data_IF_469954862214
#
_entry.id   IF_469954862214
#
_cell.length_a   1.000
_cell.length_b   1.000
_cell.length_c   1.000
_cell.angle_alpha   90.00
_cell.angle_beta   90.00
_cell.angle_gamma   90.00
#
_symmetry.space_group_name_H-M   'P 1'
#
loop_
_entity.id
_entity.type
_entity.pdbx_description
1 polymer ?
#
# COMPACT_ATOMS: atom_id res chain seq x y z
N UNK A 1 6.24 42.48 -33.49
CA UNK A 1 6.28 42.08 -32.33
C UNK A 1 5.85 40.17 -32.61
N UNK A 2 6.17 38.64 -32.79
CA UNK A 2 6.01 37.25 -33.26
C UNK A 2 5.83 36.94 -31.86
N UNK A 3 4.65 36.51 -31.74
CA UNK A 3 4.52 35.87 -30.69
C UNK A 3 4.75 34.49 -30.58
N UNK A 4 5.83 34.02 -30.12
CA UNK A 4 6.71 32.55 -29.85
C UNK A 4 5.07 31.47 -29.10
N UNK A 5 4.15 30.67 -30.08
CA UNK A 5 3.12 30.11 -29.83
C UNK A 5 4.15 28.56 -29.41
N UNK A 6 4.18 28.43 -28.28
CA UNK A 6 4.94 27.19 -27.89
C UNK A 6 4.11 26.38 -27.48
N UNK A 7 3.68 25.93 -28.73
CA UNK A 7 2.69 24.24 -28.83
C UNK A 7 3.23 23.23 -28.15
N UNK A 8 2.79 23.54 -26.63
CA UNK A 8 2.88 21.97 -25.83
C UNK A 8 2.81 20.83 -26.52
N UNK A 9 4.19 19.78 -26.48
CA UNK A 9 4.21 18.34 -27.46
C UNK A 9 2.88 17.83 -26.62
N UNK A 10 1.73 17.17 -28.00
CA UNK A 10 0.65 16.50 -27.85
C UNK A 10 1.42 15.33 -27.31
N UNK A 11 0.98 14.92 -25.55
CA UNK A 11 1.97 13.73 -25.17
C UNK A 11 0.60 12.69 -26.17
N UNK A 12 1.11 11.41 -25.74
CA UNK A 12 0.17 10.61 -26.92
C UNK A 12 -0.63 9.92 -25.29
N UNK A 13 -2.00 9.52 -25.74
CA UNK A 13 -2.92 9.35 -24.60
C UNK A 13 -2.37 8.32 -24.00
N UNK A 14 -2.05 7.34 -24.75
CA UNK A 14 -1.39 6.10 -24.59
C UNK A 14 -0.52 6.13 -23.09
N UNK A 15 0.50 7.11 -23.27
CA UNK A 15 1.57 7.21 -22.08
C UNK A 15 1.16 8.11 -21.39
N UNK A 16 -0.07 8.78 -21.38
CA UNK A 16 -1.29 9.67 -20.09
C UNK A 16 -1.36 8.38 -19.59
N UNK A 17 -2.08 7.30 -19.98
CA UNK A 17 -3.00 6.22 -19.34
C UNK A 17 -2.20 5.41 -18.47
N UNK A 18 -0.50 5.08 -19.26
CA UNK A 18 0.78 4.17 -18.80
C UNK A 18 0.72 4.72 -17.55
N UNK A 19 1.26 6.14 -17.95
CA UNK A 19 2.15 7.09 -16.44
C UNK A 19 0.74 7.07 -15.20
N UNK A 20 -0.11 7.04 -15.24
CA UNK A 20 -1.75 6.69 -14.46
C UNK A 20 -1.65 5.35 -13.42
N UNK A 21 -1.67 4.56 -14.72
CA UNK A 21 -1.90 3.08 -14.20
C UNK A 21 -0.31 2.86 -13.15
N UNK A 22 0.65 3.42 -13.67
CA UNK A 22 1.93 3.34 -12.81
C UNK A 22 2.03 3.61 -11.71
N UNK A 23 1.59 5.14 -11.64
CA UNK A 23 1.12 5.88 -10.24
C UNK A 23 0.15 5.45 -9.60
N UNK A 24 -0.94 4.94 -10.05
CA UNK A 24 -2.38 4.48 -9.25
C UNK A 24 -1.64 3.04 -8.58
N UNK A 25 -0.73 2.20 -9.53
CA UNK A 25 -0.07 0.91 -8.58
C UNK A 25 0.57 1.26 -7.74
N UNK A 26 1.76 2.00 -7.85
CA UNK A 26 2.64 2.43 -6.72
C UNK A 26 2.08 3.50 -5.46
N UNK A 27 1.13 3.89 -5.19
CA UNK A 27 0.05 4.41 -4.50
C UNK A 27 -0.14 3.17 -3.66
N UNK A 28 -1.07 2.59 -4.66
CA UNK A 28 -2.31 1.39 -4.27
C UNK A 28 -0.88 -0.03 -3.44
N UNK A 29 0.01 -0.26 -4.03
CA UNK A 29 0.94 -0.78 -3.17
C UNK A 29 1.52 -0.21 -2.16
N UNK A 30 1.96 1.21 -1.80
CA UNK A 30 2.14 1.86 -0.49
C UNK A 30 1.27 1.60 0.53
N UNK A 31 -0.40 2.15 0.13
CA UNK A 31 -1.24 1.99 0.73
C UNK A 31 -0.91 0.18 2.03
N UNK A 32 -1.45 -0.77 0.45
CA UNK A 32 -1.95 -2.14 1.24
C UNK A 32 -0.33 -2.53 2.23
N UNK A 33 0.99 -2.39 1.60
CA UNK A 33 2.29 -2.64 2.22
C UNK A 33 2.20 -2.30 3.68
N UNK A 34 2.17 -0.59 3.42
CA UNK A 34 2.47 -0.09 5.02
C UNK A 34 1.40 0.48 5.81
N UNK A 35 0.13 1.20 4.93
CA UNK A 35 -1.02 1.62 5.89
C UNK A 35 -1.79 0.50 6.50
N UNK A 36 -2.76 0.09 5.55
CA UNK A 36 -3.87 -0.40 6.13
C UNK A 36 -4.08 -2.27 5.21
N UNK A 37 -4.38 -2.90 6.05
CA UNK A 37 -4.63 -4.25 5.54
C UNK A 37 -5.85 -4.87 5.99
N UNK A 38 -6.74 -5.35 4.77
CA UNK A 38 -8.30 -5.67 5.23
C UNK A 38 -7.80 -7.47 5.90
N UNK A 39 -8.18 -7.72 6.97
CA UNK A 39 -8.26 -9.03 7.40
C UNK A 39 -9.62 -9.68 7.36
N UNK A 40 -10.10 -10.88 6.68
CA UNK A 40 -11.67 -11.68 7.54
C UNK A 40 -11.01 -12.65 8.42
N UNK A 41 -11.80 -12.88 9.67
CA UNK A 41 -11.49 -13.74 10.69
C UNK A 41 -11.92 -15.14 10.16
N UNK A 42 -11.19 -16.59 10.35
CA UNK A 42 -11.62 -17.40 9.65
C UNK A 42 -12.12 -18.41 10.84
N UNK A 43 -11.46 -18.17 12.04
CA UNK A 43 -11.85 -19.19 13.24
C UNK A 43 -12.19 -18.43 14.51
N UNK A 44 -12.61 -19.35 14.97
CA UNK A 44 -13.65 -19.02 16.44
C UNK A 44 -12.54 -18.56 17.57
N UNK A 45 -11.46 -18.41 17.60
CA UNK A 45 -9.85 -18.54 18.43
C UNK A 45 -9.90 -17.26 19.05
N UNK A 46 -11.04 -16.16 18.05
CA UNK A 46 -10.86 -14.58 19.16
C UNK A 46 -12.48 -14.18 19.65
N UNK A 47 -13.15 -15.42 19.88
CA UNK A 47 -14.37 -15.10 20.34
C UNK A 47 -14.48 -15.11 22.23
N UNK A 48 -15.45 -14.26 22.49
CA UNK A 48 -16.30 -13.58 21.71
C UNK A 48 -16.59 -12.08 21.20
N UNK A 49 -15.08 -11.76 21.28
CA UNK A 49 -14.86 -10.70 20.62
C UNK A 49 -15.68 -10.22 19.18
N UNK A 50 -14.65 -11.17 18.36
CA UNK A 50 -14.83 -11.23 16.87
C UNK A 50 -15.54 -12.35 16.82
N UNK A 51 -16.43 -12.49 15.27
CA UNK A 51 -16.87 -13.75 15.17
C UNK A 51 -16.57 -13.54 13.86
N UNK A 52 -16.94 -15.10 13.13
CA UNK A 52 -16.47 -15.83 11.81
C UNK A 52 -17.12 -14.72 10.93
N UNK A 53 -16.12 -14.20 10.15
CA UNK A 53 -16.67 -13.54 8.99
C UNK A 53 -16.43 -12.22 9.26
N UNK A 54 -16.08 -11.55 10.33
CA UNK A 54 -16.06 -10.28 10.63
C UNK A 54 -14.79 -9.84 10.00
N UNK A 55 -14.94 -8.44 8.87
CA UNK A 55 -13.75 -8.10 8.39
C UNK A 55 -13.33 -6.89 9.43
N UNK A 56 -12.02 -6.66 9.29
CA UNK A 56 -10.96 -5.32 10.20
C UNK A 56 -10.22 -4.97 9.30
N UNK A 57 -10.24 -3.62 9.09
CA UNK A 57 -9.34 -2.70 8.67
C UNK A 57 -8.52 -2.62 9.59
N UNK A 58 -7.11 -3.09 9.36
CA UNK A 58 -5.64 -3.06 10.88
C UNK A 58 -4.96 -2.09 10.05
N UNK A 59 -4.48 -1.13 10.68
CA UNK A 59 -3.27 -0.75 10.74
C UNK A 59 -1.81 -1.03 11.18
N UNK A 60 -1.26 -0.94 9.73
CA UNK A 60 0.37 -1.77 9.80
C UNK A 60 1.21 -1.10 10.60
N UNK A 61 1.73 -0.08 11.02
CA UNK A 61 1.94 0.98 11.03
C UNK A 61 2.30 1.09 12.86
N UNK A 62 1.35 0.28 13.53
CA UNK A 62 1.50 -0.12 14.94
C UNK A 62 2.31 -0.86 15.19
N UNK A 63 2.91 -1.89 14.18
CA UNK A 63 3.16 -3.60 14.62
C UNK A 63 4.69 -3.30 14.11
N UNK A 64 4.76 -2.42 13.59
CA UNK A 64 6.37 -2.03 12.83
C UNK A 64 6.35 -2.57 11.36
N UNK A 65 7.48 -2.24 10.54
CA UNK A 65 8.04 -3.01 9.87
C UNK A 65 8.69 -3.77 9.21
N UNK A 66 8.74 -4.85 8.37
CA UNK A 66 9.70 -6.06 8.14
C UNK A 66 9.58 -6.41 6.52
N UNK A 67 10.26 -7.16 6.34
CA UNK A 67 10.68 -7.89 4.86
C UNK A 67 9.10 -8.42 4.56
N UNK A 68 7.98 -8.35 5.47
CA UNK A 68 6.73 -9.24 5.38
C UNK A 68 5.95 -8.30 4.83
N UNK A 69 5.87 -6.38 5.20
CA UNK A 69 5.49 -5.94 4.62
C UNK A 69 5.85 -5.35 3.17
N UNK A 70 6.81 -5.84 2.54
CA UNK A 70 7.28 -5.98 1.04
C UNK A 70 6.07 -6.82 0.32
N UNK A 71 5.82 -6.24 -1.09
CA UNK A 71 5.53 -7.39 -2.14
C UNK A 71 6.36 -8.04 -2.54
N UNK A 72 6.09 -9.46 -2.39
CA UNK A 72 7.03 -10.59 -2.49
C UNK A 72 7.99 -10.90 -1.24
N UNK A 73 8.37 -10.56 -0.12
CA UNK A 73 8.79 -10.32 0.76
C UNK A 73 10.41 -9.78 0.30
N UNK A 74 10.71 -9.09 0.02
CA UNK A 74 11.83 -8.39 -0.98
C UNK A 74 12.76 -8.17 0.75
N UNK A 75 14.02 -8.39 0.80
CA UNK A 75 14.95 -8.22 1.87
C UNK A 75 15.48 -6.79 1.93
N UNK A 76 14.80 -6.14 1.61
CA UNK A 76 15.12 -4.25 1.47
C UNK A 76 15.25 -3.71 2.85
N UNK A 77 14.76 -4.56 4.17
CA UNK A 77 14.30 -4.42 5.60
C UNK A 77 15.13 -4.96 6.40
N UNK A 78 16.34 -5.35 6.73
CA UNK A 78 17.10 -6.18 7.67
C UNK A 78 16.63 -5.77 9.27
N UNK A 79 15.51 -6.61 9.72
CA UNK A 79 15.33 -7.05 10.73
C UNK A 79 13.49 -6.15 11.18
N UNK A 80 12.66 -6.24 12.10
CA UNK A 80 11.62 -5.21 12.08
C UNK A 80 12.45 -3.79 13.09
N UNK A 81 11.59 -3.23 12.12
CA UNK A 81 11.67 -1.14 12.51
C UNK A 81 10.74 -0.79 12.99
N UNK A 82 10.56 0.09 13.98
CA UNK A 82 9.45 0.39 14.71
C UNK A 82 8.47 -0.40 15.41
N UNK A 83 9.19 -1.58 15.60
CA UNK A 83 7.83 -3.08 16.30
C UNK A 83 8.39 -2.60 17.59
N UNK A 84 7.57 -2.00 18.71
CA UNK A 84 7.60 -2.13 20.13
C UNK A 84 6.36 -3.56 20.22
N UNK A 85 7.42 -4.41 21.52
CA UNK A 85 6.42 -5.29 22.10
C UNK A 85 5.23 -4.55 23.29
N UNK A 86 4.19 -4.95 23.20
CA UNK A 86 3.31 -3.99 23.93
C UNK A 86 3.69 -4.09 25.85
N UNK A 87 3.81 -3.32 26.16
CA UNK A 87 4.08 -3.39 27.38
C UNK A 87 2.69 -3.61 28.71
#
# INVERSE_FOLDING_TARGET
MANDVKTKPVRSETSETFRFLLKLALVVLILRSFIFAPFSIPSESMLPRLLIGDYLFVSKWNYGYSRWSLPAGIPLIPGRIFGSTPT
#
